data_IF_090342474714
#
_entry.id   IF_090342474714
#
_cell.length_a   1.000
_cell.length_b   1.000
_cell.length_c   1.000
_cell.angle_alpha   90.00
_cell.angle_beta   90.00
_cell.angle_gamma   90.00
#
_symmetry.space_group_name_H-M   'P 1'
#
loop_
_entity.id
_entity.type
_entity.pdbx_description
1 polymer ?
#
# COMPACT_ATOMS: atom_id res chain seq x y z
N UNK A 1 -34.17 -59.54 24.79
CA UNK A 1 -34.44 -59.47 26.14
C UNK A 1 -35.68 -58.22 25.52
N UNK A 2 -36.89 -59.09 24.79
CA UNK A 2 -37.87 -57.75 25.02
C UNK A 2 -38.97 -57.79 25.85
N UNK A 3 -38.72 -56.42 27.13
CA UNK A 3 -40.11 -57.04 27.65
C UNK A 3 -41.24 -56.45 27.06
N UNK A 4 -42.31 -57.41 27.70
CA UNK A 4 -43.50 -57.05 26.51
C UNK A 4 -44.59 -56.06 27.45
N UNK A 5 -44.17 -55.64 28.72
CA UNK A 5 -44.88 -54.81 29.73
C UNK A 5 -44.34 -53.36 29.54
N UNK A 6 -45.61 -52.44 29.14
CA UNK A 6 -45.13 -51.18 28.96
C UNK A 6 -44.94 -50.60 30.39
N UNK A 7 -43.55 -50.25 29.91
CA UNK A 7 -42.80 -49.36 31.80
C UNK A 7 -43.37 -48.47 32.23
N UNK A 8 -44.42 -48.10 33.24
CA UNK A 8 -44.69 -47.17 33.62
C UNK A 8 -43.56 -46.33 34.45
N UNK A 9 -43.19 -45.43 33.92
CA UNK A 9 -42.05 -43.57 34.52
C UNK A 9 -42.52 -43.31 35.84
N UNK A 10 -42.41 -43.35 37.22
CA UNK A 10 -42.23 -42.35 37.83
C UNK A 10 -41.83 -40.92 37.21
N UNK A 11 -43.12 -39.86 38.23
CA UNK A 11 -42.76 -38.52 38.12
C UNK A 11 -41.29 -38.14 38.44
N UNK A 12 -40.74 -38.75 39.27
CA UNK A 12 -39.14 -38.82 39.66
C UNK A 12 -38.30 -39.14 38.87
N UNK A 13 -38.24 -40.10 38.13
CA UNK A 13 -37.76 -40.52 36.85
C UNK A 13 -37.68 -39.34 36.09
N UNK A 14 -39.26 -38.85 35.47
CA UNK A 14 -39.52 -37.87 34.31
C UNK A 14 -38.67 -37.06 34.68
N UNK A 15 -38.70 -36.29 35.77
CA UNK A 15 -37.72 -35.22 36.25
C UNK A 15 -36.70 -35.03 36.00
N UNK A 16 -35.80 -35.90 36.28
CA UNK A 16 -34.89 -36.43 36.41
C UNK A 16 -33.85 -36.40 34.86
N UNK A 17 -34.59 -37.37 34.02
CA UNK A 17 -34.72 -37.19 32.53
C UNK A 17 -34.86 -36.05 31.78
N UNK A 18 -35.87 -34.75 32.06
CA UNK A 18 -35.96 -33.78 31.73
C UNK A 18 -35.27 -32.81 31.95
N UNK A 19 -34.33 -32.72 33.79
CA UNK A 19 -33.54 -31.81 33.92
C UNK A 19 -32.23 -32.35 33.07
N UNK A 20 -31.26 -33.95 33.04
CA UNK A 20 -30.52 -33.97 32.21
C UNK A 20 -30.21 -33.70 31.17
N UNK A 21 -31.81 -33.96 29.73
CA UNK A 21 -31.95 -33.73 28.82
C UNK A 21 -31.61 -32.02 28.69
N UNK A 22 -32.12 -31.31 29.57
CA UNK A 22 -31.72 -29.48 29.59
C UNK A 22 -30.66 -29.26 30.01
N UNK A 23 -29.69 -30.15 30.72
CA UNK A 23 -28.33 -29.26 31.28
C UNK A 23 -27.88 -29.90 30.03
N UNK A 24 -27.83 -31.54 29.36
CA UNK A 24 -26.98 -31.39 28.07
C UNK A 24 -27.11 -30.49 26.91
N UNK A 25 -28.56 -30.43 26.48
CA UNK A 25 -28.77 -29.66 25.39
C UNK A 25 -28.16 -28.16 25.51
N UNK A 26 -28.29 -27.40 26.59
CA UNK A 26 -27.41 -25.98 27.20
C UNK A 26 -26.19 -26.04 26.85
N UNK A 27 -25.53 -27.45 27.43
CA UNK A 27 -23.85 -27.60 27.04
C UNK A 27 -23.52 -27.70 25.98
N UNK A 28 -24.03 -28.45 25.31
CA UNK A 28 -23.95 -29.19 23.41
C UNK A 28 -24.47 -27.82 22.69
N UNK A 29 -25.60 -26.85 23.01
CA UNK A 29 -25.63 -25.23 22.41
C UNK A 29 -24.36 -24.38 22.92
N UNK A 30 -23.97 -24.67 23.93
CA UNK A 30 -22.85 -23.27 24.66
C UNK A 30 -21.35 -24.07 23.78
N UNK A 31 -21.48 -25.33 23.73
CA UNK A 31 -19.73 -25.43 22.84
C UNK A 31 -19.79 -25.83 21.45
N UNK A 32 -21.16 -26.11 21.08
CA UNK A 32 -21.31 -25.15 19.28
C UNK A 32 -21.52 -24.01 19.14
N UNK A 33 -21.49 -22.84 19.83
CA UNK A 33 -21.50 -21.76 20.04
C UNK A 33 -19.66 -21.28 19.80
N UNK A 34 -19.12 -21.99 20.89
CA UNK A 34 -17.94 -22.04 21.26
C UNK A 34 -17.19 -22.14 19.65
N UNK A 35 -17.15 -23.40 19.50
CA UNK A 35 -16.54 -23.88 18.28
C UNK A 35 -17.03 -22.72 17.16
N UNK A 36 -18.27 -22.50 17.39
CA UNK A 36 -18.35 -21.89 15.39
C UNK A 36 -18.20 -20.82 15.62
N UNK A 37 -18.18 -19.59 17.01
CA UNK A 37 -17.13 -18.88 17.16
C UNK A 37 -15.59 -18.57 16.58
N UNK A 38 -14.87 -19.60 17.34
CA UNK A 38 -13.94 -19.65 17.11
C UNK A 38 -13.25 -20.22 15.62
N UNK A 39 -14.08 -21.28 15.00
CA UNK A 39 -14.37 -21.08 13.41
C UNK A 39 -14.22 -19.79 12.55
N UNK A 40 -15.12 -18.84 12.98
CA UNK A 40 -15.17 -17.64 12.35
C UNK A 40 -14.30 -16.76 12.63
N UNK A 41 -13.71 -16.59 13.90
CA UNK A 41 -12.30 -16.01 14.49
C UNK A 41 -10.98 -16.52 13.38
N UNK A 42 -10.85 -18.13 13.35
CA UNK A 42 -9.84 -18.83 12.58
C UNK A 42 -9.84 -18.26 11.28
N UNK A 43 -11.52 -18.20 10.39
CA UNK A 43 -11.16 -17.78 9.00
C UNK A 43 -11.52 -16.89 8.74
N UNK A 44 -11.60 -15.26 9.87
CA UNK A 44 -11.37 -14.07 9.97
C UNK A 44 -9.88 -13.67 9.75
N UNK A 45 -8.91 -14.33 10.65
CA UNK A 45 -7.85 -14.19 10.99
C UNK A 45 -7.12 -14.42 9.47
N UNK A 46 -7.26 -15.56 9.11
CA UNK A 46 -6.56 -16.27 7.97
C UNK A 46 -6.79 -15.62 6.48
N UNK A 47 -8.27 -14.67 6.45
CA UNK A 47 -8.16 -14.08 5.05
C UNK A 47 -7.55 -12.37 5.24
N UNK A 48 -7.79 -11.96 6.66
CA UNK A 48 -6.69 -10.89 6.62
C UNK A 48 -5.48 -10.87 6.62
N UNK A 49 -4.79 -11.87 6.96
CA UNK A 49 -3.15 -12.14 6.74
C UNK A 49 -2.90 -12.39 5.64
N UNK A 50 -3.63 -13.25 4.31
CA UNK A 50 -3.53 -13.78 3.35
C UNK A 50 -3.82 -12.36 2.19
N UNK A 51 -4.86 -11.32 3.06
CA UNK A 51 -4.93 -10.14 2.18
C UNK A 51 -4.13 -8.92 2.57
N UNK A 52 -3.08 -9.47 3.16
CA UNK A 52 -2.11 -8.14 3.42
C UNK A 52 -2.73 -7.11 4.28
N UNK A 53 -3.47 -7.24 5.19
CA UNK A 53 -4.58 -6.30 6.05
C UNK A 53 -4.02 -5.82 7.28
N UNK A 54 -3.48 -4.65 7.68
CA UNK A 54 -3.50 -4.02 8.92
C UNK A 54 -4.98 -3.74 9.49
N UNK A 55 -5.18 -3.65 11.10
CA UNK A 55 -5.79 -2.89 11.69
C UNK A 55 -5.64 -2.00 12.55
N UNK A 56 -6.28 -0.86 13.23
CA UNK A 56 -6.93 0.04 13.81
C UNK A 56 -7.48 0.56 14.32
N UNK A 57 -7.58 0.61 15.96
CA UNK A 57 -9.18 0.71 16.79
C UNK A 57 -8.62 1.89 17.08
N UNK A 58 -9.06 3.35 17.33
CA UNK A 58 -9.21 4.37 18.00
C UNK A 58 -10.28 4.67 18.86
N UNK A 59 -9.85 5.06 20.06
CA UNK A 59 -10.99 5.38 21.34
C UNK A 59 -11.22 6.80 21.29
N UNK A 60 -11.95 7.99 20.79
CA UNK A 60 -11.56 9.22 20.94
C UNK A 60 -11.85 9.76 22.02
N UNK A 61 -12.22 9.07 23.06
CA UNK A 61 -12.80 9.22 24.44
C UNK A 61 -11.52 9.37 25.25
N UNK A 62 -10.63 8.31 25.30
CA UNK A 62 -9.63 7.76 25.90
C UNK A 62 -8.37 8.40 25.24
N UNK A 63 -8.43 8.71 23.98
CA UNK A 63 -7.51 8.50 23.16
C UNK A 63 -6.35 7.70 22.93
N UNK A 64 -7.31 6.41 23.09
CA UNK A 64 -6.13 5.06 23.15
C UNK A 64 -5.91 4.77 21.49
N UNK A 65 -5.11 4.64 21.23
CA UNK A 65 -4.84 3.80 19.62
C UNK A 65 -3.88 2.82 19.50
N UNK A 66 -4.92 1.88 19.01
CA UNK A 66 -4.23 0.14 18.88
C UNK A 66 -4.05 0.28 17.65
N UNK A 67 -2.95 -0.23 17.46
CA UNK A 67 -2.53 -1.05 15.93
C UNK A 67 -2.18 -2.36 16.49
N UNK A 68 -2.74 -3.12 15.40
CA UNK A 68 -1.98 -4.42 15.13
C UNK A 68 -0.59 -4.31 14.40
N UNK A 69 0.34 -5.45 14.59
CA UNK A 69 1.48 -5.55 14.31
C UNK A 69 1.75 -5.27 12.97
N UNK A 70 1.04 -5.09 11.75
CA UNK A 70 1.08 -4.99 10.25
C UNK A 70 0.68 -3.60 9.97
N UNK A 71 -0.11 -3.16 10.85
CA UNK A 71 -0.29 -1.61 10.62
C UNK A 71 1.08 -0.78 11.47
N UNK A 72 1.87 -1.29 12.04
CA UNK A 72 2.90 -0.63 12.82
C UNK A 72 4.16 -1.10 11.76
N UNK A 73 3.67 -1.94 11.38
CA UNK A 73 5.27 -2.31 9.81
C UNK A 73 4.61 -1.30 8.95
N UNK A 74 3.70 -0.92 8.34
CA UNK A 74 3.33 -0.30 7.62
C UNK A 74 3.73 1.51 7.55
N UNK A 75 3.72 1.39 9.08
CA UNK A 75 4.66 2.93 9.53
C UNK A 75 5.66 2.75 10.01
N UNK A 76 6.64 1.91 9.97
CA UNK A 76 8.15 1.51 9.83
C UNK A 76 7.93 1.37 11.43
N UNK A 77 7.28 0.78 11.92
CA UNK A 77 7.40 0.47 13.91
C UNK A 77 7.55 -0.79 13.81
N UNK A 78 8.30 -1.42 15.10
CA UNK A 78 8.16 -2.61 15.19
C UNK A 78 7.17 -2.67 16.01
N UNK A 79 6.81 -4.70 16.15
CA UNK A 79 5.21 -5.21 17.02
C UNK A 79 5.21 -4.33 18.83
N UNK A 80 6.33 -4.21 19.44
CA UNK A 80 6.17 -3.74 20.72
C UNK A 80 5.97 -1.79 20.91
N UNK A 81 6.19 -1.17 19.46
CA UNK A 81 6.07 -0.05 19.59
C UNK A 81 4.30 0.83 20.10
N UNK A 82 4.99 1.40 21.40
CA UNK A 82 3.91 2.67 21.47
C UNK A 82 3.38 3.24 20.66
N UNK A 83 2.22 4.08 20.43
CA UNK A 83 1.63 4.48 19.33
C UNK A 83 0.75 4.95 19.90
N UNK A 84 0.48 6.55 19.40
CA UNK A 84 -0.67 7.57 19.54
C UNK A 84 -0.79 8.47 18.13
N UNK A 85 -2.14 9.19 18.36
CA UNK A 85 -2.74 9.59 17.39
C UNK A 85 -1.59 10.97 16.79
N UNK A 86 -0.52 11.37 17.41
CA UNK A 86 0.58 12.51 17.23
C UNK A 86 1.45 11.94 16.79
N UNK A 87 1.92 10.74 18.15
CA UNK A 87 3.24 10.35 17.56
C UNK A 87 3.79 9.15 16.63
N UNK A 88 2.43 8.61 16.48
CA UNK A 88 2.83 7.49 15.58
C UNK A 88 1.81 7.84 14.01
N UNK A 89 0.20 8.20 13.89
CA UNK A 89 -0.03 8.46 12.96
C UNK A 89 0.07 9.66 12.04
N UNK A 90 0.11 10.77 13.05
CA UNK A 90 0.55 12.50 12.23
C UNK A 90 1.91 12.48 11.84
N UNK A 91 2.50 11.83 12.90
CA UNK A 91 3.96 12.21 12.59
C UNK A 91 4.58 10.88 11.32
N UNK A 92 4.27 9.55 11.33
CA UNK A 92 4.65 8.73 10.28
C UNK A 92 3.78 9.29 8.58
N UNK A 93 2.96 10.27 8.40
CA UNK A 93 2.40 10.88 7.47
C UNK A 93 3.56 11.48 7.20
N UNK A 94 3.33 10.96 5.54
CA UNK A 94 3.81 12.26 4.45
C UNK A 94 3.31 13.74 4.86
N UNK A 95 4.05 14.36 4.58
CA UNK A 95 4.37 15.82 5.10
C UNK A 95 2.77 16.95 4.29
N UNK A 96 2.91 16.47 3.36
CA UNK A 96 1.82 16.87 2.14
C UNK A 96 0.80 16.06 2.23
N UNK A 97 0.35 15.33 3.08
CA UNK A 97 -0.59 13.99 3.22
C UNK A 97 -1.52 14.50 4.59
N UNK A 98 -1.08 15.06 5.82
CA UNK A 98 -1.26 14.93 7.08
C UNK A 98 -2.13 15.85 7.51
N UNK A 99 -2.12 16.95 6.90
CA UNK A 99 -3.66 17.66 6.87
C UNK A 99 -4.97 17.35 5.98
N UNK A 100 -4.66 16.73 5.07
CA UNK A 100 -6.26 16.11 4.39
C UNK A 100 -6.76 14.72 5.58
N UNK A 101 -5.11 14.17 5.97
CA UNK A 101 -5.68 12.46 6.28
C UNK A 101 -6.34 13.10 8.26
N UNK A 102 -5.81 14.03 8.45
CA UNK A 102 -6.52 14.90 10.16
C UNK A 102 -7.99 15.07 9.69
N UNK A 103 -8.13 15.77 8.66
CA UNK A 103 -9.39 16.57 8.17
C UNK A 103 -10.28 15.31 8.22
N UNK A 104 -9.64 14.10 7.39
CA UNK A 104 -10.87 13.15 7.34
C UNK A 104 -11.33 12.20 8.53
N UNK A 105 -10.28 11.94 8.99
CA UNK A 105 -10.51 11.41 10.89
C UNK A 105 -11.58 12.23 11.39
N UNK A 106 -11.30 13.64 11.40
CA UNK A 106 -12.11 14.72 12.26
C UNK A 106 -13.99 14.57 11.96
N UNK A 107 -13.79 14.74 10.42
CA UNK A 107 -15.22 14.34 9.69
C UNK A 107 -15.96 13.03 10.18
N UNK A 108 -14.49 11.88 9.99
CA UNK A 108 -15.95 10.92 10.30
C UNK A 108 -16.03 10.65 11.85
N UNK A 109 -15.19 11.82 12.66
CA UNK A 109 -15.60 11.24 14.39
C UNK A 109 -16.37 12.41 14.41
N UNK A 110 -17.26 13.39 13.39
CA UNK A 110 -17.94 14.39 13.70
C UNK A 110 -19.38 13.96 13.62
N UNK A 111 -20.10 14.28 14.95
CA UNK A 111 -21.70 13.84 14.77
C UNK A 111 -23.04 14.24 13.46
N UNK A 112 -23.33 13.22 12.91
CA UNK A 112 -24.90 14.29 11.83
C UNK A 112 -23.68 14.26 10.49
N UNK A 113 -22.21 13.45 10.95
CA UNK A 113 -21.28 13.46 9.47
C UNK A 113 -21.26 12.00 8.72
N UNK A 114 -20.59 11.92 7.44
CA UNK A 114 -20.98 10.24 7.53
C UNK A 114 -19.54 9.73 8.60
N UNK A 115 -20.11 8.69 9.09
CA UNK A 115 -18.93 8.05 9.88
C UNK A 115 -17.92 7.07 8.93
N UNK A 116 -18.06 6.74 7.66
CA UNK A 116 -17.42 6.31 7.15
C UNK A 116 -15.78 6.86 6.64
N UNK A 117 -14.82 5.98 6.97
CA UNK A 117 -13.61 6.43 6.84
C UNK A 117 -13.08 5.68 5.35
N UNK A 118 -12.58 6.51 4.44
CA UNK A 118 -12.08 5.95 3.33
C UNK A 118 -11.01 7.32 2.61
N UNK A 119 -9.56 6.39 2.92
CA UNK A 119 -8.75 7.54 2.15
C UNK A 119 -7.37 6.48 1.60
N UNK A 120 -6.69 7.43 1.05
CA UNK A 120 -5.45 7.22 0.52
C UNK A 120 -4.35 8.06 0.94
N UNK A 121 -3.54 7.47 1.50
CA UNK A 121 -2.43 8.37 1.83
C UNK A 121 -0.87 7.98 1.76
N UNK A 122 0.08 8.86 1.62
CA UNK A 122 2.02 8.17 1.70
C UNK A 122 1.81 8.48 3.40
N UNK A 123 2.81 7.47 3.45
CA UNK A 123 3.55 7.04 4.94
C UNK A 123 4.72 7.33 4.46
N UNK A 124 6.01 7.34 5.53
CA UNK A 124 7.27 7.86 5.70
C UNK A 124 7.58 6.99 7.33
N UNK A 125 7.88 5.80 6.90
CA UNK A 125 8.28 4.75 8.07
C UNK A 125 9.25 5.82 8.99
N UNK A 126 8.57 5.77 10.17
CA UNK A 126 9.26 6.50 11.33
C UNK A 126 11.09 5.81 11.48
N UNK A 127 10.95 4.39 11.31
CA UNK A 127 12.93 3.98 11.76
C UNK A 127 12.97 3.55 10.12
N UNK A 128 12.74 3.72 9.53
CA UNK A 128 12.99 3.09 8.06
C UNK A 128 12.91 4.41 7.13
N UNK A 129 11.94 4.99 7.32
CA UNK A 129 11.88 6.19 6.32
C UNK A 129 11.61 6.02 5.24
N UNK A 130 11.22 4.99 4.65
CA UNK A 130 10.58 4.13 3.34
C UNK A 130 9.07 4.91 3.37
N UNK A 131 8.84 5.63 2.17
CA UNK A 131 7.54 5.81 1.55
C UNK A 131 6.84 5.04 1.45
N UNK A 132 5.59 4.56 1.90
CA UNK A 132 4.73 3.78 1.73
C UNK A 132 3.48 4.52 1.08
N UNK A 133 2.56 4.03 0.44
CA UNK A 133 1.03 4.27 0.09
C UNK A 133 -0.02 3.70 0.51
N UNK A 134 -0.81 3.90 1.30
CA UNK A 134 -1.62 3.08 2.31
C UNK A 134 -3.29 3.28 1.91
N UNK A 135 -4.06 2.59 1.42
CA UNK A 135 -5.62 2.50 1.35
C UNK A 135 -6.14 2.05 2.77
N UNK A 136 -6.86 3.15 3.52
CA UNK A 136 -7.14 3.32 4.98
C UNK A 136 -8.59 3.32 5.14
N UNK A 137 -9.45 2.04 5.12
CA UNK A 137 -10.93 2.11 5.82
C UNK A 137 -11.27 2.06 6.70
N UNK A 138 -12.50 2.59 7.09
CA UNK A 138 -12.77 2.61 8.20
C UNK A 138 -14.30 3.06 8.72
N UNK A 139 -14.75 3.19 10.08
CA UNK A 139 -16.21 3.60 10.49
C UNK A 139 -16.12 4.02 11.83
N UNK A 140 -16.39 5.22 12.68
CA UNK A 140 -17.09 5.54 13.76
C UNK A 140 -17.94 4.73 14.39
N UNK A 141 -17.97 4.49 15.53
CA UNK A 141 -19.45 4.12 16.16
C UNK A 141 -19.84 4.87 17.19
N UNK A 142 -21.79 6.01 17.49
CA UNK A 142 -21.54 6.92 18.10
C UNK A 142 -22.73 6.04 18.95
N UNK A 143 -22.38 7.17 20.16
CA UNK A 143 -23.54 6.55 20.94
C UNK A 143 -23.58 8.00 22.03
N UNK A 144 -25.25 8.68 21.89
CA UNK A 144 -26.05 9.58 22.24
C UNK A 144 -25.26 10.54 21.39
N UNK A 145 -24.99 10.60 20.23
CA UNK A 145 -23.77 11.62 19.28
C UNK A 145 -22.91 11.76 19.68
N UNK A 146 -22.13 11.29 20.23
CA UNK A 146 -20.76 11.09 20.46
C UNK A 146 -20.18 9.95 19.85
N UNK A 147 -19.34 10.40 19.20
CA UNK A 147 -18.04 9.03 19.01
C UNK A 147 -17.50 7.85 20.12
N UNK A 148 -17.80 6.65 20.39
CA UNK A 148 -17.06 6.20 21.06
C UNK A 148 -16.02 5.62 20.79
N UNK A 149 -15.76 5.05 19.04
CA UNK A 149 -14.67 4.44 18.51
C UNK A 149 -14.64 4.04 17.49
N UNK A 150 -13.32 4.87 16.73
CA UNK A 150 -13.51 4.90 15.51
C UNK A 150 -12.19 3.54 15.09
N UNK A 151 -12.67 2.64 13.74
CA UNK A 151 -12.17 1.21 14.15
C UNK A 151 -11.94 0.83 12.48
N UNK A 152 -10.74 0.23 12.42
CA UNK A 152 -10.90 0.11 10.35
C UNK A 152 -9.54 -0.66 10.10
N UNK A 153 -9.28 -0.62 9.02
CA UNK A 153 -7.91 -1.29 8.20
C UNK A 153 -7.40 -0.56 7.23
N UNK A 154 -6.22 -0.79 7.25
CA UNK A 154 -4.99 -0.30 6.27
C UNK A 154 -4.37 -1.61 5.33
N UNK A 155 -4.05 -0.90 4.33
CA UNK A 155 -3.26 -1.69 2.84
C UNK A 155 -1.87 -1.19 2.11
N UNK A 156 -1.32 -1.85 1.95
CA UNK A 156 -0.42 -1.25 1.40
C UNK A 156 -0.96 -1.71 -0.15
N UNK A 157 -0.72 -0.07 -1.15
CA UNK A 157 -1.50 -0.21 -2.45
C UNK A 157 0.11 0.61 -2.72
N UNK A 158 1.32 0.29 -2.64
CA UNK A 158 2.10 1.24 -3.09
C UNK A 158 2.68 0.79 -4.60
N UNK A 159 2.58 -0.79 -5.16
CA UNK A 159 2.76 -1.55 -5.47
C UNK A 159 1.90 -1.29 -6.88
N UNK A 160 0.55 -1.28 -6.64
CA UNK A 160 -0.41 -0.60 -7.04
C UNK A 160 -0.61 0.41 -8.00
N UNK A 161 -0.06 1.63 -6.83
CA UNK A 161 -0.05 3.00 -7.23
C UNK A 161 1.93 3.36 -7.74
N UNK A 162 2.69 2.93 -7.92
CA UNK A 162 3.92 2.82 -9.06
C UNK A 162 3.90 2.51 -10.34
N UNK A 163 2.67 1.34 -9.94
CA UNK A 163 1.93 0.87 -11.89
C UNK A 163 1.11 1.87 -12.16
N UNK A 164 0.18 2.79 -11.64
CA UNK A 164 -0.80 3.75 -12.24
C UNK A 164 -0.09 4.37 -12.21
N UNK A 165 1.27 5.62 -11.51
CA UNK A 165 2.11 6.52 -11.89
C UNK A 165 2.73 6.24 -13.11
N UNK A 166 3.49 4.94 -13.13
CA UNK A 166 3.67 4.76 -14.39
C UNK A 166 3.04 4.78 -15.89
N UNK A 167 1.96 4.20 -15.99
CA UNK A 167 1.18 4.33 -16.62
C UNK A 167 0.44 6.08 -16.88
N UNK A 168 0.17 6.30 -15.75
CA UNK A 168 0.08 7.81 -16.21
C UNK A 168 1.41 8.62 -16.88
N UNK A 169 2.35 8.39 -16.42
CA UNK A 169 3.23 8.97 -16.74
C UNK A 169 3.59 8.44 -18.47
N UNK A 170 3.53 7.58 -18.59
CA UNK A 170 3.41 6.77 -20.12
C UNK A 170 2.63 7.42 -21.55
N UNK A 171 1.25 7.70 -20.69
CA UNK A 171 -0.16 8.30 -21.58
C UNK A 171 0.58 9.62 -21.73
N UNK A 172 1.16 10.44 -20.45
CA UNK A 172 1.34 11.83 -20.73
C UNK A 172 2.36 12.21 -21.71
N UNK A 173 3.58 11.76 -21.82
CA UNK A 173 4.56 11.33 -22.47
C UNK A 173 4.13 11.06 -23.93
N UNK A 174 3.34 10.24 -23.98
CA UNK A 174 2.80 9.63 -25.35
C UNK A 174 1.86 11.01 -25.82
N UNK A 175 1.19 11.53 -25.37
CA UNK A 175 0.45 12.39 -25.43
C UNK A 175 1.16 13.92 -25.63
N UNK A 176 1.79 14.02 -25.03
CA UNK A 176 3.04 15.29 -25.71
C UNK A 176 3.55 15.11 -26.68
N UNK A 177 3.95 14.05 -26.72
CA UNK A 177 4.91 13.64 -28.31
C UNK A 177 3.62 13.56 -29.66
N UNK A 178 2.63 13.21 -29.39
CA UNK A 178 1.89 13.07 -30.48
C UNK A 178 1.06 14.76 -30.88
N UNK A 179 1.26 15.89 -29.96
CA UNK A 179 0.82 16.66 -30.37
C UNK A 179 2.29 17.78 -30.38
N UNK A 180 3.36 17.55 -30.69
CA UNK A 180 4.47 18.46 -30.84
C UNK A 180 5.34 17.98 -32.54
N UNK A 181 5.42 18.90 -33.29
CA UNK A 181 6.40 19.29 -34.66
C UNK A 181 7.46 19.04 -34.65
N UNK A 182 7.96 19.71 -33.18
CA UNK A 182 9.84 19.66 -32.84
C UNK A 182 10.32 18.73 -33.09
N UNK A 183 11.23 17.55 -33.56
CA UNK A 183 11.83 16.99 -32.99
C UNK A 183 12.77 16.72 -32.04
N UNK A 184 13.45 18.26 -31.88
CA UNK A 184 14.00 18.41 -30.64
C UNK A 184 13.56 18.15 -29.09
N UNK A 185 11.81 18.85 -29.43
CA UNK A 185 11.63 18.75 -28.09
C UNK A 185 11.17 17.50 -28.11
N UNK A 186 10.50 16.55 -28.69
CA UNK A 186 10.27 15.33 -29.28
C UNK A 186 11.01 14.44 -28.47
N UNK A 187 12.29 14.33 -28.65
CA UNK A 187 13.13 13.77 -28.03
C UNK A 187 13.70 14.48 -26.58
N UNK A 188 14.06 15.54 -26.95
CA UNK A 188 13.60 15.79 -24.90
C UNK A 188 12.41 15.19 -23.80
N UNK A 189 11.38 15.55 -24.61
CA UNK A 189 10.42 15.07 -23.72
C UNK A 189 10.69 13.53 -23.40
N UNK A 190 10.69 12.48 -24.89
CA UNK A 190 11.04 10.85 -24.51
C UNK A 190 12.41 10.75 -23.14
N UNK A 191 13.43 11.70 -23.62
CA UNK A 191 14.70 11.26 -22.75
C UNK A 191 13.96 11.62 -21.05
N UNK A 192 13.21 12.98 -20.89
CA UNK A 192 13.29 13.06 -19.64
C UNK A 192 11.67 12.25 -19.15
N UNK A 193 10.74 11.78 -20.05
CA UNK A 193 9.92 10.73 -19.09
C UNK A 193 10.97 9.34 -18.77
N UNK A 194 12.20 8.95 -19.81
CA UNK A 194 12.75 7.92 -19.79
C UNK A 194 13.86 8.01 -18.63
N UNK A 195 14.36 9.21 -18.13
CA UNK A 195 14.70 9.36 -17.05
C UNK A 195 13.94 8.98 -15.53
N UNK A 196 12.77 9.79 -15.95
CA UNK A 196 11.66 9.51 -14.65
C UNK A 196 11.36 8.15 -14.76
N UNK A 197 11.10 7.42 -15.33
CA UNK A 197 10.57 6.37 -15.30
C UNK A 197 11.67 5.39 -14.98
N UNK A 198 12.55 5.33 -14.99
CA UNK A 198 14.01 4.63 -14.85
C UNK A 198 14.58 4.72 -13.04
N UNK A 199 14.08 5.57 -12.79
CA UNK A 199 14.79 6.65 -11.61
C UNK A 199 16.07 6.78 -12.02
N UNK A 200 16.36 7.46 -12.97
CA UNK A 200 17.91 7.61 -12.97
C UNK A 200 18.23 9.16 -12.87
N UNK A 201 19.48 9.25 -12.12
CA UNK A 201 19.95 10.61 -11.90
C UNK A 201 19.73 11.36 -13.03
N UNK A 202 20.24 11.25 -14.32
CA UNK A 202 20.27 11.86 -15.40
C UNK A 202 20.12 10.47 -16.73
N UNK A 203 20.09 11.32 -17.87
CA UNK A 203 19.99 11.03 -18.84
C UNK A 203 20.25 11.14 -19.97
N UNK A 204 20.67 11.22 -21.17
CA UNK A 204 21.12 11.60 -22.33
C UNK A 204 20.84 10.73 -24.03
N UNK A 205 20.28 11.13 -24.95
CA UNK A 205 20.33 10.96 -26.16
C UNK A 205 21.04 11.18 -27.14
N UNK A 206 22.09 10.87 -27.86
CA UNK A 206 23.02 10.31 -28.78
C UNK A 206 22.47 9.92 -30.55
N UNK A 207 22.77 10.72 -31.36
CA UNK A 207 22.84 10.06 -32.91
C UNK A 207 23.73 11.19 -33.24
N UNK A 208 24.48 10.25 -34.57
CA UNK A 208 25.29 10.80 -35.20
C UNK A 208 24.41 11.37 -36.52
N UNK A 209 25.05 12.79 -36.68
CA UNK A 209 24.70 13.71 -38.11
C UNK A 209 25.62 13.41 -38.60
N UNK A 210 25.90 13.23 -39.78
CA UNK A 210 27.01 13.15 -40.51
C UNK A 210 26.72 15.01 -41.30
N UNK A 211 27.99 15.46 -40.96
CA UNK A 211 28.23 16.52 -41.86
C UNK A 211 29.04 16.36 -43.37
N UNK A 212 28.48 17.27 -44.19
CA UNK A 212 29.26 17.44 -45.34
C UNK A 212 30.63 16.72 -45.67
N UNK A 213 31.67 16.81 -44.50
CA UNK A 213 32.79 16.36 -44.21
C UNK A 213 33.21 14.69 -43.87
N UNK A 214 32.07 14.19 -43.47
CA UNK A 214 31.93 13.09 -42.52
C UNK A 214 32.28 12.95 -41.16
N UNK A 215 32.50 14.42 -40.68
CA UNK A 215 32.15 14.25 -39.25
C UNK A 215 30.91 14.01 -38.71
N UNK A 216 30.68 13.05 -37.36
CA UNK A 216 29.53 12.75 -37.12
C UNK A 216 29.61 13.39 -35.31
N UNK A 217 28.39 14.29 -35.06
CA UNK A 217 28.31 14.52 -33.57
C UNK A 217 26.88 15.23 -33.96
N UNK A 218 26.12 15.48 -32.53
CA UNK A 218 26.60 16.13 -31.20
C UNK A 218 24.83 14.87 -30.13
N UNK A 219 25.46 14.93 -28.84
CA UNK A 219 24.43 14.98 -27.90
C UNK A 219 23.34 15.49 -28.22
N UNK A 220 22.17 15.32 -28.30
CA UNK A 220 21.06 16.03 -28.54
C UNK A 220 19.80 15.97 -27.51
N UNK A 221 19.48 15.81 -26.56
CA UNK A 221 18.91 15.41 -25.75
C UNK A 221 19.82 15.30 -23.59
N UNK A 222 19.30 16.22 -23.06
CA UNK A 222 20.17 15.40 -21.59
C UNK A 222 19.10 16.14 -20.86
N UNK A 223 18.71 15.29 -19.65
CA UNK A 223 17.84 15.47 -18.60
C UNK A 223 18.40 14.97 -17.22
N UNK A 224 18.20 15.82 -16.22
CA UNK A 224 18.71 15.66 -14.80
C UNK A 224 20.10 15.92 -14.69
N UNK A 225 21.34 17.08 -15.68
CA UNK A 225 21.81 17.73 -15.48
C UNK A 225 22.09 18.95 -16.72
N UNK A 226 23.11 20.16 -16.08
CA UNK A 226 23.22 20.54 -16.94
C UNK A 226 24.26 20.41 -18.02
N UNK A 227 24.23 20.82 -19.29
CA UNK A 227 25.20 20.24 -20.58
C UNK A 227 26.71 20.64 -20.36
N UNK A 228 27.05 21.76 -19.31
CA UNK A 228 28.39 21.97 -18.93
C UNK A 228 29.24 20.57 -18.58
N UNK A 229 28.22 20.06 -17.93
CA UNK A 229 28.76 18.55 -17.09
C UNK A 229 28.92 17.57 -17.96
N UNK A 230 28.83 17.80 -19.55
CA UNK A 230 28.90 16.50 -20.48
C UNK A 230 29.73 17.43 -21.70
N UNK A 231 29.96 18.25 -21.68
CA UNK A 231 30.35 19.05 -22.38
C UNK A 231 31.94 19.45 -23.11
N UNK A 232 32.49 18.43 -21.77
CA UNK A 232 34.07 18.13 -21.80
C UNK A 232 34.45 16.50 -22.10
N UNK A 233 33.23 15.99 -21.89
CA UNK A 233 33.10 14.75 -22.07
C UNK A 233 33.93 13.62 -23.43
N UNK A 234 34.72 13.62 -23.60
CA UNK A 234 34.93 12.55 -25.21
C UNK A 234 33.98 11.74 -25.22
N UNK A 235 34.05 11.27 -27.03
CA UNK A 235 33.05 10.77 -27.44
C UNK A 235 32.72 9.61 -26.62
N UNK A 236 31.67 8.93 -26.42
CA UNK A 236 31.45 7.68 -26.74
C UNK A 236 32.07 6.70 -27.19
N UNK A 237 32.90 5.72 -26.97
CA UNK A 237 33.79 5.17 -27.79
C UNK A 237 33.27 3.51 -27.54
N UNK A 238 33.47 2.47 -28.68
CA UNK A 238 33.06 1.55 -28.97
C UNK A 238 33.59 0.47 -28.00
N UNK A 239 33.58 0.77 -26.38
CA UNK A 239 33.67 -0.14 -25.19
C UNK A 239 33.01 -1.57 -25.37
N UNK A 240 33.38 -2.49 -24.56
CA UNK A 240 32.63 -3.46 -23.83
C UNK A 240 31.63 -2.83 -23.37
N UNK A 241 30.92 -1.68 -23.11
CA UNK A 241 29.98 -1.28 -22.55
C UNK A 241 28.92 -0.91 -23.76
N UNK A 242 29.78 -0.34 -24.42
CA UNK A 242 28.45 0.51 -25.26
C UNK A 242 28.57 -0.12 -26.38
N UNK A 243 29.55 -1.39 -26.90
CA UNK A 243 29.57 -2.33 -28.24
C UNK A 243 28.41 -2.62 -28.90
N UNK A 244 27.71 -3.36 -27.95
CA UNK A 244 26.22 -3.93 -27.98
C UNK A 244 25.44 -3.32 -28.59
N UNK A 245 25.22 -1.89 -27.76
CA UNK A 245 24.51 -1.13 -28.60
C UNK A 245 24.20 -0.34 -29.52
N UNK A 246 25.89 0.08 -29.90
CA UNK A 246 26.34 0.78 -30.92
C UNK A 246 25.94 -0.48 -32.50
N UNK A 247 26.13 -1.54 -32.24
CA UNK A 247 26.12 -2.75 -33.45
C UNK A 247 24.91 -2.99 -33.33
N UNK A 248 23.43 -2.81 -32.32
CA UNK A 248 22.45 -3.21 -32.54
C UNK A 248 22.40 -4.42 -32.03
N UNK A 249 23.15 -4.78 -31.52
CA UNK A 249 23.28 -6.28 -31.18
C UNK A 249 21.74 -6.66 -29.69
N UNK A 250 21.75 -5.42 -29.08
CA UNK A 250 20.80 -5.60 -27.62
C UNK A 250 20.79 -4.11 -26.97
N UNK A 251 19.87 -3.93 -25.97
CA UNK A 251 20.27 -3.24 -24.57
C UNK A 251 21.37 -3.48 -23.86
N UNK A 252 21.99 -3.29 -23.52
CA UNK A 252 22.74 -3.32 -22.47
C UNK A 252 22.14 -2.83 -20.61
N UNK A 253 22.35 -3.64 -19.86
CA UNK A 253 21.54 -3.02 -18.81
C UNK A 253 23.00 -3.29 -17.56
N UNK A 254 23.53 -2.45 -17.10
CA UNK A 254 24.96 -2.55 -16.18
C UNK A 254 24.03 -1.99 -15.09
N UNK A 255 23.92 -2.75 -13.75
CA UNK A 255 23.58 -2.00 -12.45
C UNK A 255 24.80 -0.99 -11.70
N UNK A 256 25.60 -1.73 -12.10
CA UNK A 256 27.16 -1.06 -11.69
C UNK A 256 27.96 -0.82 -12.60
N UNK A 257 27.71 0.45 -13.50
CA UNK A 257 29.10 0.83 -13.67
C UNK A 257 29.88 1.85 -12.72
N UNK A 258 30.82 1.03 -11.82
CA UNK A 258 31.37 1.67 -11.22
C UNK A 258 32.63 2.45 -11.90
N UNK A 259 33.02 3.84 -11.95
CA UNK A 259 34.10 4.51 -12.33
C UNK A 259 35.46 3.87 -11.39
#
# INVERSE_FOLDING_TARGET
>A
VHDTQRRVWSQRELSLLAEVTERSWAHIERVRSEQAARASEERLRLATDAAAIGTWDYDPITRVLRWDDRCKALFGLPPEAEVTYESAFLAGLHPEDRKRADEAVRRALAPGESSRYDIEYRTIGLRDGKERWIAATGESLFRSGRAVRFIGTVMDITARKRVENQLQMMNATAAAVAAELDVERIVQIVTDAGVALSGAQFGAFFYNVLDDKGDSYVLYALSGAPRSAFENFPMPRNTAVFEPTFRGRGVVRSDDILM
#
